data_IF_215887807359
#
_entry.id   IF_215887807359
#
_cell.length_a   1.000
_cell.length_b   1.000
_cell.length_c   1.000
_cell.angle_alpha   90.00
_cell.angle_beta   90.00
_cell.angle_gamma   90.00
#
_symmetry.space_group_name_H-M   'P 1'
#
loop_
_entity.id
_entity.type
_entity.pdbx_description
1 polymer ?
#
# COMPACT_ATOMS: atom_id res chain seq x y z
N UNK A 1 25.34 13.02 -16.24
CA UNK A 1 25.35 12.86 -14.39
C UNK A 1 24.69 13.65 -14.08
N UNK A 2 23.37 12.90 -13.76
CA UNK A 2 22.20 13.28 -13.23
C UNK A 2 21.21 12.04 -13.24
N UNK A 3 20.97 11.14 -12.34
CA UNK A 3 20.15 10.13 -12.18
C UNK A 3 18.26 10.87 -12.28
N UNK A 4 17.55 9.85 -12.88
CA UNK A 4 16.72 10.60 -12.78
C UNK A 4 15.72 10.33 -11.48
N UNK A 5 15.28 11.77 -11.20
CA UNK A 5 14.33 11.20 -10.10
C UNK A 5 13.00 11.97 -10.19
N UNK A 6 12.35 10.71 -10.81
CA UNK A 6 10.80 10.33 -10.91
C UNK A 6 10.49 9.82 -9.49
N UNK A 7 10.49 10.85 -8.25
CA UNK A 7 9.54 10.46 -6.99
C UNK A 7 7.71 10.47 -7.41
N UNK A 8 7.48 9.55 -8.10
CA UNK A 8 6.20 9.16 -7.11
C UNK A 8 5.98 9.55 -5.55
N UNK A 9 4.75 10.16 -5.38
CA UNK A 9 4.68 10.79 -3.62
C UNK A 9 4.69 9.28 -2.82
N UNK A 10 4.71 8.06 -3.27
CA UNK A 10 4.68 7.05 -2.00
C UNK A 10 6.00 6.38 -2.13
N UNK A 11 6.93 6.59 -0.88
CA UNK A 11 7.93 5.25 -1.20
C UNK A 11 7.70 4.68 0.55
N UNK A 12 8.57 3.26 -0.22
CA UNK A 12 8.46 2.57 1.22
C UNK A 12 9.86 2.37 1.41
N UNK A 13 10.52 2.20 2.67
CA UNK A 13 11.99 1.96 3.24
C UNK A 13 12.17 0.62 3.79
N UNK A 14 13.24 -0.04 3.10
CA UNK A 14 13.21 -1.44 3.80
C UNK A 14 14.68 -1.63 4.43
N UNK A 15 14.32 -1.24 5.47
CA UNK A 15 15.87 -1.94 6.23
C UNK A 15 16.57 -3.19 6.66
N UNK A 16 17.69 -3.63 6.20
CA UNK A 16 18.17 -4.76 6.35
C UNK A 16 19.35 -4.43 7.23
N UNK A 17 19.51 -5.53 8.01
CA UNK A 17 20.64 -5.72 9.65
C UNK A 17 22.14 -6.08 8.25
N UNK A 18 23.15 -6.57 9.03
CA UNK A 18 23.90 -6.79 8.52
C UNK A 18 24.13 -8.16 7.78
N UNK A 19 23.44 -9.00 8.40
CA UNK A 19 23.14 -10.52 8.20
C UNK A 19 22.43 -10.24 6.69
N UNK A 20 21.45 -9.27 6.15
CA UNK A 20 20.87 -9.21 5.04
C UNK A 20 19.36 -9.33 5.45
N UNK A 21 18.94 -9.45 6.47
CA UNK A 21 17.65 -9.97 7.16
C UNK A 21 16.81 -8.21 7.14
N UNK A 22 15.62 -8.33 6.96
CA UNK A 22 14.75 -7.29 7.04
C UNK A 22 14.58 -7.00 8.69
N UNK A 23 15.03 -5.91 8.60
CA UNK A 23 14.96 -5.11 10.23
C UNK A 23 13.79 -4.24 10.75
N UNK A 24 13.84 -3.35 9.73
CA UNK A 24 12.28 -2.37 9.51
C UNK A 24 12.06 -2.49 8.22
N UNK A 25 10.23 -1.83 7.62
CA UNK A 25 9.68 -1.81 6.54
C UNK A 25 9.13 -0.30 7.28
N UNK A 26 9.69 0.57 7.02
CA UNK A 26 8.79 1.94 6.73
C UNK A 26 8.18 2.26 5.74
N UNK A 27 6.66 2.59 5.73
CA UNK A 27 5.76 3.09 4.98
C UNK A 27 5.67 4.47 4.94
N UNK A 28 6.01 5.15 4.08
CA UNK A 28 5.79 6.42 4.07
C UNK A 28 3.94 6.83 3.37
N UNK A 29 3.17 7.20 3.70
CA UNK A 29 1.78 7.55 2.75
C UNK A 29 1.87 8.88 2.78
N UNK A 30 1.35 9.42 1.34
CA UNK A 30 0.80 10.89 1.74
C UNK A 30 -0.56 11.09 2.00
N UNK A 31 -1.15 10.25 2.83
CA UNK A 31 -2.69 10.61 2.71
C UNK A 31 -2.98 12.08 3.71
N UNK A 32 -4.08 12.55 3.29
CA UNK A 32 -4.72 13.08 4.46
C UNK A 32 -5.43 12.24 6.09
N UNK A 33 -4.89 12.80 6.87
CA UNK A 33 -5.99 12.09 8.64
C UNK A 33 -7.28 11.59 7.91
N UNK A 34 -7.98 12.48 6.96
CA UNK A 34 -9.17 12.83 7.07
C UNK A 34 -9.55 11.22 6.39
N UNK A 35 -8.50 10.78 5.04
CA UNK A 35 -8.58 9.58 4.53
C UNK A 35 -8.47 8.59 5.31
N UNK A 36 -7.51 8.45 6.15
CA UNK A 36 -7.23 7.33 6.68
C UNK A 36 -8.45 6.60 7.83
N UNK A 37 -8.92 7.65 8.46
CA UNK A 37 -10.33 7.91 8.99
C UNK A 37 -11.58 7.59 8.58
N UNK A 38 -11.42 7.59 7.21
CA UNK A 38 -13.00 7.21 6.09
C UNK A 38 -12.81 5.75 5.89
N UNK A 39 -11.35 5.41 5.87
CA UNK A 39 -11.76 3.75 6.02
C UNK A 39 -12.00 2.95 6.67
N UNK A 40 -12.04 3.67 8.35
CA UNK A 40 -12.38 2.80 9.48
C UNK A 40 -13.87 2.91 9.45
N UNK A 41 -14.86 3.94 9.14
CA UNK A 41 -16.03 3.85 8.92
C UNK A 41 -16.44 4.03 8.00
N UNK A 42 -16.05 3.65 6.86
CA UNK A 42 -16.60 3.45 5.49
C UNK A 42 -15.83 1.77 4.88
N UNK A 43 -15.92 0.94 5.41
CA UNK A 43 -14.86 -0.11 4.97
C UNK A 43 -15.91 -0.51 3.88
N UNK A 44 -15.01 -0.45 2.42
CA UNK A 44 -15.45 -0.51 1.47
C UNK A 44 -15.84 -2.09 1.24
N UNK A 45 -16.71 -2.39 1.27
CA UNK A 45 -17.55 -3.78 0.96
C UNK A 45 -16.92 -4.10 -0.17
N UNK A 46 -16.05 -5.64 -0.36
CA UNK A 46 -15.59 -6.26 -1.14
C UNK A 46 -16.63 -6.11 -2.24
N UNK A 47 -16.42 -5.90 -3.46
CA UNK A 47 -17.36 -6.48 -4.76
C UNK A 47 -17.15 -7.50 -4.54
N UNK A 48 -18.02 -8.96 -4.00
CA UNK A 48 -18.03 -10.35 -3.77
C UNK A 48 -17.97 -10.46 -5.49
N UNK A 49 -17.08 -10.98 -5.89
CA UNK A 49 -17.49 -11.62 -7.08
C UNK A 49 -18.42 -12.35 -7.68
N UNK A 50 -19.36 -11.10 -7.51
CA UNK A 50 -21.25 -12.05 -8.10
C UNK A 50 -20.88 -12.55 -9.36
N UNK A 51 -21.27 -13.72 -8.81
CA UNK A 51 -22.01 -14.92 -10.28
C UNK A 51 -21.12 -15.12 -11.29
N UNK A 52 -20.10 -16.08 -11.26
CA UNK A 52 -20.12 -17.28 -12.26
C UNK A 52 -20.88 -18.50 -11.76
N UNK A 53 -22.15 -18.15 -12.28
CA UNK A 53 -22.99 -19.04 -12.02
C UNK A 53 -22.64 -20.08 -12.79
N UNK A 54 -21.67 -21.41 -13.06
CA UNK A 54 -21.61 -22.24 -13.47
C UNK A 54 -23.01 -23.15 -14.19
N UNK A 55 -23.26 -22.73 -16.03
CA UNK A 55 -24.39 -23.32 -16.00
C UNK A 55 -23.81 -25.02 -16.15
N UNK A 56 -24.74 -26.12 -15.80
CA UNK A 56 -24.77 -27.30 -15.64
C UNK A 56 -25.38 -27.16 -17.51
#
# INVERSE_FOLDING_TARGET
>A
LATEELRSQDWSELKLNQDGLICAHIDYWHCSKLDVVKQHFFPKTPLARTALKKNR
#
